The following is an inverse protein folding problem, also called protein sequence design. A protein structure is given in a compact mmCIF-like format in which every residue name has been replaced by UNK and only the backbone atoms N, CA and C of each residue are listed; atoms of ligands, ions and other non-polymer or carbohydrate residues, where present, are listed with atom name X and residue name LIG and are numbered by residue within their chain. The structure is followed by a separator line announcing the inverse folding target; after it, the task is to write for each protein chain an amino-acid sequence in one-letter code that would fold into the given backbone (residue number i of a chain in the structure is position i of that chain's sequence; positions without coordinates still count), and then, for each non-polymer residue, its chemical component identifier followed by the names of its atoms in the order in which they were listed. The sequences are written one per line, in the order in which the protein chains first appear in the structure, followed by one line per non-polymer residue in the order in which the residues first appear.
data_IF_839285194655
#
_entry.id   IF_839285194655
#
_cell.length_a   1.000
_cell.length_b   1.000
_cell.length_c   1.000
_cell.angle_alpha   90.00
_cell.angle_beta   90.00
_cell.angle_gamma   90.00
#
_symmetry.space_group_name_H-M   'P 1'
#
loop_
_entity.id
_entity.type
_entity.pdbx_description
1 polymer ?
#
# COMPACT_ATOMS: atom_id res chain seq x y z
N UNK A 1 -15.32 -8.45 9.52
CA UNK A 1 -13.67 -7.99 10.08
C UNK A 1 -12.33 -8.88 10.03
N UNK A 2 -12.62 -10.25 10.48
CA UNK A 2 -11.11 -10.99 10.39
C UNK A 2 -10.63 -11.04 9.19
N UNK A 3 -11.46 -11.67 8.03
CA UNK A 3 -11.33 -11.56 6.49
C UNK A 3 -10.39 -10.03 6.17
N UNK A 4 -10.44 -8.89 6.31
CA UNK A 4 -9.88 -7.74 5.63
C UNK A 4 -8.53 -7.48 6.35
N UNK A 5 -8.10 -8.58 7.53
CA UNK A 5 -7.14 -8.37 8.00
C UNK A 5 -5.66 -8.67 7.18
N UNK A 6 -5.24 -8.96 6.78
CA UNK A 6 -4.06 -9.51 5.52
C UNK A 6 -4.03 -7.77 4.34
N UNK A 7 -5.20 -7.66 4.41
CA UNK A 7 -5.48 -6.26 3.65
C UNK A 7 -4.87 -5.03 4.61
N UNK A 8 -5.03 -5.16 6.14
CA UNK A 8 -4.93 -4.08 6.77
C UNK A 8 -3.07 -4.25 7.09
N UNK A 9 -3.28 -5.78 7.08
CA UNK A 9 -1.52 -5.69 7.30
C UNK A 9 -0.65 -5.02 6.59
N UNK A 10 -1.10 -5.30 5.06
CA UNK A 10 -0.54 -4.78 3.94
C UNK A 10 -0.25 -3.66 3.70
N UNK A 11 -1.53 -2.67 4.09
CA UNK A 11 -1.30 -1.35 4.43
C UNK A 11 -0.33 -0.83 5.74
N UNK A 12 -0.37 -1.60 6.15
CA UNK A 12 0.38 -1.18 7.77
C UNK A 12 2.48 -1.31 7.29
N UNK A 13 2.09 -2.58 6.69
CA UNK A 13 3.96 -2.62 6.30
C UNK A 13 4.38 -2.24 5.09
N UNK A 14 3.30 -1.48 4.44
CA UNK A 14 3.67 -0.54 3.31
C UNK A 14 3.80 0.79 3.54
N UNK A 15 2.64 1.27 4.71
CA UNK A 15 3.53 2.61 5.08
C UNK A 15 4.77 2.78 6.17
N UNK A 16 5.34 1.37 6.66
CA UNK A 16 6.27 1.87 7.58
C UNK A 16 7.61 2.03 6.43
N UNK A 17 7.03 1.08 5.51
CA UNK A 17 8.40 0.87 4.30
C UNK A 17 8.14 2.60 3.69
N UNK A 18 7.17 2.93 3.23
CA UNK A 18 7.24 4.42 2.76
C UNK A 18 8.00 5.61 3.79
N UNK A 19 7.58 5.51 5.20
CA UNK A 19 8.15 6.24 6.07
C UNK A 19 9.50 6.32 6.80
N UNK A 20 9.43 5.00 6.56
CA UNK A 20 10.26 5.02 7.14
C UNK A 20 12.19 4.35 6.50
N UNK A 21 11.72 3.12 5.79
CA UNK A 21 12.76 1.99 5.74
C UNK A 21 13.58 2.47 4.37
N UNK A 22 12.78 3.26 3.55
CA UNK A 22 13.08 3.59 2.33
C UNK A 22 13.81 4.70 2.49
N UNK A 23 13.27 6.31 3.00
CA UNK A 23 14.05 7.47 3.54
C UNK A 23 15.83 7.05 3.94
N UNK A 24 15.28 6.51 5.08
CA UNK A 24 16.60 6.16 5.61
C UNK A 24 17.86 5.13 4.95
N UNK A 25 17.65 3.99 4.65
CA UNK A 25 17.78 3.44 3.35
C UNK A 25 18.96 4.45 1.84
N UNK A 26 18.18 4.89 1.74
CA UNK A 26 18.66 5.82 0.52
C UNK A 26 19.40 7.27 1.38
N UNK A 27 19.50 7.63 2.34
CA UNK A 27 20.46 8.14 3.28
C UNK A 27 21.38 7.82 3.77
N UNK A 28 21.05 6.53 4.47
CA UNK A 28 22.54 5.85 5.09
C UNK A 28 23.27 5.33 4.24
N UNK A 29 23.62 5.92 2.65
CA UNK A 29 24.68 5.19 1.78
C UNK A 29 25.87 7.08 1.75
N UNK A 30 27.52 6.00 1.78
CA UNK A 30 28.27 7.23 1.17
C UNK A 30 28.72 7.56 0.07
N UNK A 31 28.25 7.42 -0.91
CA UNK A 31 27.91 8.03 -1.94
C UNK A 31 26.74 9.17 -2.20
N UNK A 32 25.81 9.10 -1.16
CA UNK A 32 24.56 9.88 -1.78
C UNK A 32 24.76 11.45 -0.54
N UNK A 33 26.39 11.14 0.39
CA UNK A 33 26.20 11.96 1.38
C UNK A 33 26.50 13.24 1.09
N UNK A 34 26.62 13.79 -0.56
CA UNK A 34 26.33 15.18 -0.72
C UNK A 34 25.09 15.41 -1.32
N UNK A 35 24.58 14.27 -1.26
CA UNK A 35 22.77 14.76 -1.37
C UNK A 35 21.71 14.84 -0.07
N UNK A 36 21.78 16.14 0.15
CA UNK A 36 21.51 16.67 1.54
C UNK A 36 19.92 16.70 1.24
N UNK A 37 19.41 16.97 0.45
CA UNK A 37 17.58 17.19 -0.06
C UNK A 37 16.80 15.47 -0.42
N UNK A 38 17.39 14.71 -0.37
CA UNK A 38 16.82 13.31 -0.30
C UNK A 38 15.28 13.23 0.39
N UNK A 39 15.40 13.76 1.46
CA UNK A 39 13.68 13.39 2.34
C UNK A 39 12.92 14.00 1.77
N UNK A 40 13.83 15.84 0.97
CA UNK A 40 12.43 16.45 1.05
C UNK A 40 11.97 15.76 -0.27
N UNK A 41 12.31 15.49 -1.00
CA UNK A 41 11.92 15.38 -2.56
C UNK A 41 11.44 14.34 -2.74
N UNK A 42 12.02 12.98 -1.75
CA UNK A 42 11.14 11.89 -1.52
C UNK A 42 9.39 11.89 -1.03
N UNK A 43 9.64 12.41 -0.26
CA UNK A 43 8.51 13.06 0.64
C UNK A 43 7.36 13.75 -0.63
N UNK A 44 8.23 14.61 -1.17
CA UNK A 44 7.64 15.65 -2.06
C UNK A 44 6.53 14.82 -3.38
N UNK A 45 7.83 13.47 -3.97
CA UNK A 45 7.37 12.62 -4.46
C UNK A 45 6.05 11.81 -4.21
N UNK A 46 5.99 11.47 -2.95
CA UNK A 46 4.98 10.67 -2.53
C UNK A 46 3.83 10.94 -2.54
N UNK A 47 3.85 12.76 -1.59
CA UNK A 47 2.34 13.44 -1.37
C UNK A 47 2.34 13.40 -3.07
N UNK A 48 2.63 13.74 -3.98
CA UNK A 48 2.35 14.03 -5.32
C UNK A 48 1.60 12.93 -5.56
N UNK A 49 2.32 11.43 -5.46
CA UNK A 49 1.58 10.42 -5.85
C UNK A 49 0.29 10.25 -5.46
N UNK A 50 0.57 10.21 -3.48
CA UNK A 50 -0.82 9.93 -3.22
C UNK A 50 -2.03 10.83 -4.00
N UNK A 51 -2.19 12.53 -3.79
CA UNK A 51 -3.13 13.03 -4.47
C UNK A 51 -3.40 13.10 -6.26
N UNK A 52 -2.09 12.73 -6.96
CA UNK A 52 -3.10 12.05 -8.35
C UNK A 52 -3.44 10.81 -8.52
N UNK A 53 -3.60 10.01 -7.59
CA UNK A 53 -4.03 9.00 -7.68
C UNK A 53 -5.47 9.01 -6.64
N UNK A 54 -5.45 9.81 -5.83
CA UNK A 54 -6.47 10.26 -5.17
C UNK A 54 -7.81 10.83 -6.34
N UNK A 55 -6.86 11.57 -6.97
CA UNK A 55 -7.59 12.66 -7.93
C UNK A 55 -8.42 11.43 -9.32
N UNK A 56 -7.86 10.43 -9.30
CA UNK A 56 -8.08 9.33 -10.52
C UNK A 56 -9.04 8.65 -10.17
N UNK A 57 -9.14 7.84 -8.83
CA UNK A 57 -9.99 7.31 -8.20
C UNK A 57 -11.38 7.87 -7.95
N UNK A 58 -11.05 9.39 -7.39
CA UNK A 58 -12.58 9.36 -7.28
C UNK A 58 -13.17 10.36 -8.54
N UNK A 59 -12.77 10.52 -9.70
CA UNK A 59 -13.01 10.62 -10.96
C UNK A 59 -13.81 9.15 -11.52
N UNK A 60 -12.41 8.31 -11.79
CA UNK A 60 -13.35 6.76 -12.06
C UNK A 60 -13.96 5.97 -11.33
N UNK A 61 -13.95 6.34 -9.91
CA UNK A 61 -15.38 6.00 -9.26
C UNK A 61 -16.49 6.61 -9.83
N UNK A 62 -16.61 7.60 -10.07
CA UNK A 62 -17.54 8.02 -10.74
C UNK A 62 -18.73 7.24 -11.76
N UNK A 63 -17.60 7.09 -13.02
CA UNK A 63 -17.62 7.05 -14.18
C UNK A 63 -17.68 5.33 -14.27
N UNK A 64 -16.87 4.30 -13.48
CA UNK A 64 -17.08 2.99 -13.40
C UNK A 64 -17.60 2.32 -11.96
N UNK A 65 -18.47 1.75 -11.96
CA UNK A 65 -18.94 1.31 -10.81
C UNK A 65 -18.08 0.09 -9.97
N UNK A 66 -17.64 -0.15 -9.00
CA UNK A 66 -16.98 -0.56 -8.25
C UNK A 66 -15.20 -0.23 -8.39
N UNK A 67 -15.21 0.67 -8.76
CA UNK A 67 -13.40 0.96 -9.33
C UNK A 67 -12.75 1.04 -8.38
N UNK A 68 -13.06 1.71 -7.29
CA UNK A 68 -12.71 1.34 -5.80
C UNK A 68 -12.36 0.51 -4.80
N UNK A 69 -12.53 -1.05 -5.87
CA UNK A 69 -12.68 -2.15 -4.91
C UNK A 69 -11.19 -3.13 -6.08
N UNK A 70 -11.49 -3.79 -6.66
CA UNK A 70 -10.83 -4.08 -7.42
C UNK A 70 -10.37 -4.04 -8.69
N UNK A 71 -10.36 -2.74 -8.91
CA UNK A 71 -9.21 -2.48 -10.14
C UNK A 71 -8.33 -1.19 -9.45
N UNK A 72 -8.65 -0.88 -8.34
CA UNK A 72 -8.01 -0.30 -7.33
C UNK A 72 -7.23 -0.98 -6.52
N UNK A 73 -6.90 -2.24 -6.19
CA UNK A 73 -6.28 -3.23 -5.24
C UNK A 73 -5.55 -3.80 -6.64
N UNK A 74 -5.60 -4.10 -7.56
CA UNK A 74 -4.53 -4.95 -8.86
C UNK A 74 -4.08 -3.35 -9.32
N UNK A 75 -3.99 -2.15 -9.42
CA UNK A 75 -3.01 -1.10 -9.75
C UNK A 75 -2.28 -0.83 -8.37
N UNK A 76 -2.44 -0.62 -6.95
CA UNK A 76 -1.56 -0.58 -5.85
C UNK A 76 -1.35 -1.79 -6.32
N UNK A 77 -1.23 -3.27 -6.08
CA UNK A 77 -0.40 -4.06 -6.06
C UNK A 77 0.78 -3.91 -7.41
N UNK A 78 0.55 -3.67 -8.69
CA UNK A 78 1.02 -3.64 -9.56
C UNK A 78 1.96 -2.63 -9.18
N UNK A 79 2.12 -1.28 -8.45
CA UNK A 79 2.42 -0.41 -8.28
C UNK A 79 3.86 -0.36 -7.68
N UNK A 80 3.14 -1.48 -6.52
CA UNK A 80 3.82 -2.28 -5.86
C UNK A 80 4.88 -2.54 -5.89
N UNK A 81 5.16 -3.84 -6.73
CA UNK A 81 5.74 -5.07 -7.59
C UNK A 81 7.17 -4.08 -8.29
N UNK A 82 6.40 -2.39 -9.01
CA UNK A 82 7.37 -1.79 -10.14
C UNK A 82 8.17 -1.34 -8.81
N UNK A 83 7.89 -0.52 -7.63
CA UNK A 83 9.00 0.11 -7.33
C UNK A 83 9.56 -0.75 -5.80
N UNK A 84 8.91 -1.98 -5.60
CA UNK A 84 10.09 -2.82 -5.09
C UNK A 84 11.33 -3.33 -5.67
N UNK A 85 10.70 -3.46 -6.96
CA UNK A 85 11.75 -3.97 -7.78
C UNK A 85 12.79 -2.84 -8.27
N UNK A 86 12.59 -1.36 -8.27
CA UNK A 86 13.32 -0.52 -8.41
C UNK A 86 14.15 -0.48 -7.53
N UNK A 87 13.62 -0.41 -6.39
CA UNK A 87 14.72 -0.77 -4.65
C UNK A 87 15.41 -1.62 -4.77
N UNK A 88 14.70 -2.41 -4.67
CA UNK A 88 16.08 -3.81 -4.96
C UNK A 88 16.89 -3.41 -6.49
N UNK A 89 16.83 -2.70 -7.34
CA UNK A 89 17.66 -2.35 -8.38
C UNK A 89 18.07 -1.37 -8.22
N UNK A 90 18.32 -0.53 -7.24
CA UNK A 90 18.51 1.08 -7.06
C UNK A 90 19.41 0.96 -5.93
N UNK A 91 19.15 -0.21 -4.93
CA UNK A 91 19.46 0.06 -3.19
C UNK A 91 20.31 -1.63 -2.75
N UNK A 92 21.70 -1.10 -2.57
CA UNK A 92 22.24 -2.19 -1.87
C UNK A 92 21.53 -3.00 -0.68
N UNK A 93 21.88 -4.13 -0.48
CA UNK A 93 21.19 -4.87 0.97
C UNK A 93 21.19 -4.49 2.34
N UNK A 94 22.39 -3.92 2.58
CA UNK A 94 22.99 -3.79 3.96
C UNK A 94 22.84 -2.24 4.22
N UNK A 95 22.02 -1.21 3.19
CA UNK A 95 21.72 0.10 3.03
C UNK A 95 20.91 0.72 4.59
N UNK A 96 19.87 -0.32 4.59
CA UNK A 96 19.26 -0.15 6.56
C UNK A 96 19.80 -0.49 7.63
N UNK A 97 21.11 -1.10 7.42
CA UNK A 97 21.61 -1.34 8.48
C UNK A 97 22.89 -0.46 9.17
N UNK A 98 23.92 -0.71 8.29
CA UNK A 98 25.30 -0.10 8.20
C UNK A 98 25.09 1.45 6.96
N UNK A 99 25.99 2.31 7.34
CA UNK A 99 26.75 3.32 5.96
C UNK A 99 27.23 2.47 5.19
N UNK A 100 27.07 2.17 3.86
CA UNK A 100 27.58 0.99 3.09
C UNK A 100 28.29 1.84 1.92
N UNK A 101 29.50 1.77 1.67
CA UNK A 101 30.04 1.60 0.19
C UNK A 101 30.32 1.33 -0.87
N UNK A 102 29.33 0.11 -0.95
CA UNK A 102 29.11 -0.98 -2.19
C UNK A 102 28.32 0.17 -3.12
N UNK A 103 28.43 -0.53 -4.07
CA UNK A 103 28.08 0.01 -5.58
C UNK A 103 26.46 -0.09 -6.05
N UNK A 104 25.27 0.11 -6.15
CA UNK A 104 24.04 -0.04 -6.04
C UNK A 104 24.15 -1.09 -7.71
N UNK A 105 23.42 -2.05 -7.58
CA UNK A 105 23.59 -3.05 -8.24
C UNK A 105 23.23 -3.28 -10.25
N UNK A 106 22.35 -1.71 -10.02
CA UNK A 106 22.12 -1.60 -11.49
C UNK A 106 22.15 0.22 -11.69
N UNK A 107 22.21 1.21 -10.81
CA UNK A 107 21.61 2.28 -11.30
C UNK A 107 22.03 3.54 -10.38
N UNK A 108 22.92 4.32 -10.36
CA UNK A 108 23.12 5.60 -9.59
C UNK A 108 22.07 6.16 -9.21
N UNK A 109 22.10 6.54 -7.72
CA UNK A 109 20.75 7.23 -7.34
C UNK A 109 20.68 9.12 -7.36
N UNK A 110 19.93 9.26 -8.28
CA UNK A 110 19.61 10.69 -8.76
C UNK A 110 18.16 11.02 -8.22
N UNK A 111 18.12 12.87 -8.00
CA UNK A 111 17.15 13.20 -7.79
C UNK A 111 15.81 13.13 -8.39
N UNK A 112 15.81 12.69 -9.69
CA UNK A 112 14.57 12.15 -10.39
C UNK A 112 14.06 11.04 -10.41
N UNK A 113 15.16 10.17 -10.06
CA UNK A 113 15.27 8.72 -9.59
C UNK A 113 14.39 8.98 -8.57
N UNK A 114 14.56 9.41 -7.29
CA UNK A 114 14.03 9.03 -5.69
C UNK A 114 12.46 9.50 -6.18
N UNK A 115 12.76 10.38 -6.96
CA UNK A 115 11.60 11.17 -7.00
C UNK A 115 10.10 10.50 -7.54
N UNK A 116 10.78 9.51 -9.27
CA UNK A 116 9.82 8.75 -9.22
C UNK A 116 9.40 7.20 -8.45
N UNK A 117 10.46 7.01 -8.16
CA UNK A 117 10.25 5.50 -6.76
C UNK A 117 9.25 6.19 -6.03
N UNK A 118 9.19 7.18 -5.35
CA UNK A 118 8.63 8.23 -4.15
C UNK A 118 7.03 8.58 -4.69
N UNK A 119 7.24 9.11 -5.94
CA UNK A 119 5.70 8.80 -6.83
C UNK A 119 5.05 7.50 -6.52
N UNK A 120 5.82 6.34 -7.44
CA UNK A 120 4.95 5.55 -7.28
C UNK A 120 4.46 4.37 -6.23
N UNK A 121 5.53 4.57 -5.29
CA UNK A 121 5.02 4.23 -3.58
C UNK A 121 4.13 5.02 -3.78
N UNK A 122 3.96 6.21 -3.63
CA UNK A 122 2.62 7.05 -3.12
C UNK A 122 1.36 6.29 -4.25
N UNK A 123 1.51 6.03 -5.09
CA UNK A 123 0.20 5.94 -5.67
C UNK A 123 -0.17 4.70 -5.35
N UNK A 124 0.90 3.39 -5.00
CA UNK A 124 0.46 2.45 -4.03
C UNK A 124 -0.21 2.41 -2.64
N UNK A 125 0.13 3.15 -1.66
CA UNK A 125 -0.07 3.37 -0.87
C UNK A 125 -1.55 4.13 -0.84
N UNK A 126 -2.22 5.03 -1.74
CA UNK A 126 -3.50 5.78 -1.90
C UNK A 126 -4.35 4.68 -2.49
N UNK A 127 -3.51 3.65 -3.33
CA UNK A 127 -4.69 2.60 -3.66
C UNK A 127 -4.82 2.12 -2.38
N UNK A 128 -4.05 1.52 -1.64
CA UNK A 128 -4.32 0.21 -0.27
C UNK A 128 -5.40 0.95 0.38
N UNK A 129 -5.28 2.38 1.14
CA UNK A 129 -5.73 2.88 2.04
C UNK A 129 -7.14 3.41 1.72
N UNK A 130 -7.61 3.51 0.03
CA UNK A 130 -8.70 3.60 -0.60
C UNK A 130 -9.68 2.69 -0.62
N UNK A 131 -8.79 1.16 -1.21
CA UNK A 131 -9.39 0.15 -0.87
C UNK A 131 -9.87 -0.30 0.39
N UNK A 132 -8.94 0.27 1.46
CA UNK A 132 -9.59 -0.47 2.32
C UNK A 132 -10.54 0.70 3.56
N UNK A 133 -10.63 1.81 3.27
CA UNK A 133 -12.00 2.24 3.54
C UNK A 133 -13.24 2.29 2.71
N UNK A 134 -12.92 1.95 1.35
CA UNK A 134 -14.68 1.39 0.62
C UNK A 134 -14.64 -0.05 1.13
N UNK A 135 -13.75 -0.93 1.75
CA UNK A 135 -14.31 -2.48 1.98
C UNK A 135 -14.80 -2.51 3.58
N UNK A 136 -14.76 -1.74 4.40
CA UNK A 136 -14.41 -1.42 5.65
C UNK A 136 -15.82 -0.76 5.39
N UNK A 137 -16.67 0.09 4.81
CA UNK A 137 -17.74 0.80 4.64
C UNK A 137 -19.01 -0.57 4.20
N UNK A 138 -18.14 -1.43 3.31
CA UNK A 138 -19.58 -2.54 2.58
C UNK A 138 -19.13 -3.45 3.30
N UNK A 139 -18.58 -4.03 4.37
CA UNK A 139 -18.37 -5.11 5.01
C UNK A 139 -19.29 -4.61 6.08
N UNK A 140 -19.47 -3.67 6.99
CA UNK A 140 -20.62 -2.98 8.09
C UNK A 140 -20.90 -2.13 8.07
N UNK A 141 -22.29 -1.84 7.06
CA UNK A 141 -22.57 -0.70 6.89
C UNK A 141 -23.20 0.20 7.74
N UNK A 142 -23.98 -0.44 9.04
CA UNK A 142 -24.43 0.00 9.99
C UNK A 142 -23.05 0.55 11.20
N UNK A 143 -22.35 0.43 11.01
CA UNK A 143 -20.84 0.31 11.95
C UNK A 143 -19.74 0.53 11.46
N UNK A 144 -19.72 1.42 10.30
CA UNK A 144 -19.22 2.18 9.27
C UNK A 144 -17.33 2.49 10.43
N UNK A 145 -17.70 3.47 10.96
CA UNK A 145 -16.77 4.07 11.66
C UNK A 145 -16.02 3.05 12.61
N UNK A 146 -16.68 2.07 13.29
CA UNK A 146 -16.09 1.23 13.97
C UNK A 146 -15.29 0.51 13.30
N UNK A 147 -16.35 -0.03 12.21
CA UNK A 147 -14.92 -0.91 11.35
C UNK A 147 -13.75 -0.29 10.84
N UNK A 148 -14.06 1.05 10.39
CA UNK A 148 -12.73 1.73 10.10
C UNK A 148 -11.49 1.48 11.32
N UNK A 149 -12.21 2.31 11.92
CA UNK A 149 -11.19 2.27 13.81
C UNK A 149 -10.52 0.83 13.70
N UNK A 150 -11.30 0.04 13.56
CA UNK A 150 -10.37 -1.56 13.94
C UNK A 150 -9.67 -1.68 12.74
N UNK A 151 -9.81 -1.29 11.62
CA UNK A 151 -9.00 -1.63 10.55
C UNK A 151 -7.42 -1.04 11.11
N UNK A 152 -7.80 0.27 11.54
CA UNK A 152 -6.94 1.29 11.68
C UNK A 152 -5.60 1.06 12.53
N UNK A 153 -6.54 0.32 13.63
CA UNK A 153 -5.69 -0.60 14.98
C UNK A 153 -5.23 -1.82 14.02
N UNK A 154 -5.18 -2.57 13.36
CA UNK A 154 -4.44 -3.41 12.58
C UNK A 154 -3.33 -3.37 12.06
N UNK A 155 -3.62 -2.48 11.33
CA UNK A 155 -2.48 -1.38 10.42
C UNK A 155 -1.29 -0.88 11.42
N UNK A 156 -1.76 -0.25 12.38
CA UNK A 156 -1.24 0.67 13.20
C UNK A 156 -0.43 -0.84 14.27
N UNK A 157 -0.51 -1.58 14.79
CA UNK A 157 -0.29 -3.13 14.91
C UNK A 157 1.21 -3.30 14.09
N UNK A 158 0.64 -3.75 12.74
CA UNK A 158 1.59 -4.34 11.70
C UNK A 158 2.80 -2.85 11.70
N UNK A 159 2.60 -1.68 11.85
CA UNK A 159 3.45 -0.70 11.58
C UNK A 159 5.07 -0.80 13.04
N UNK A 160 4.24 -1.08 14.01
CA UNK A 160 5.08 -1.43 15.25
C UNK A 160 5.65 -2.95 15.15
N UNK A 161 5.23 -3.75 14.30
CA UNK A 161 6.02 -4.64 14.16
C UNK A 161 7.24 -4.38 13.33
N UNK A 162 7.29 -3.97 12.57
CA UNK A 162 7.99 -3.67 11.01
C UNK A 162 8.80 -2.56 12.26
N UNK A 163 8.43 -1.95 12.37
CA UNK A 163 9.19 -0.71 13.15
C UNK A 163 10.52 -1.32 14.14
N UNK A 164 10.12 -2.50 14.98
CA UNK A 164 11.14 -3.25 15.72
C UNK A 164 11.59 -3.90 15.26
N UNK A 165 11.49 -4.73 14.24
CA UNK A 165 12.45 -5.43 13.40
C UNK A 165 13.10 -4.52 12.63
N UNK A 166 12.66 -3.37 11.66
CA UNK A 166 13.50 -2.85 10.89
C UNK A 166 14.93 -2.40 11.09
N UNK A 167 15.53 -2.22 12.49
CA UNK A 167 16.93 -2.44 12.52
C UNK A 167 17.79 -3.56 12.33
N UNK A 168 16.92 -4.90 12.11
CA UNK A 168 17.89 -6.04 12.61
C UNK A 168 17.54 -6.95 11.12
N UNK A 169 16.71 -6.27 9.82
CA UNK A 169 16.49 -7.00 8.99
C UNK A 169 17.31 -6.34 7.71
N UNK A 170 17.61 -7.09 6.56
CA UNK A 170 18.35 -6.47 5.55
C UNK A 170 17.29 -6.09 4.80
N UNK A 171 17.64 -5.08 3.72
CA UNK A 171 16.20 -4.38 2.39
C UNK A 171 15.95 -5.59 1.70
N UNK A 172 16.60 -6.75 1.55
CA UNK A 172 16.12 -7.16 0.37
C UNK A 172 15.06 -8.16 1.33
N UNK A 173 14.89 -9.06 2.30
CA UNK A 173 13.96 -9.52 3.14
C UNK A 173 12.49 -8.60 2.71
N UNK A 174 12.97 -7.55 3.30
CA UNK A 174 11.35 -6.74 3.31
C UNK A 174 11.08 -6.29 1.22
N UNK A 175 11.84 -6.22 0.58
CA UNK A 175 11.74 -6.00 -0.69
C UNK A 175 11.01 -7.31 -1.49
N UNK A 176 11.47 -8.32 -0.61
CA UNK A 176 10.68 -9.76 -1.20
C UNK A 176 9.23 -9.95 -0.48
N UNK A 177 9.46 -10.05 0.80
CA UNK A 177 8.32 -10.09 1.65
C UNK A 177 6.51 -8.98 1.14
N UNK A 178 7.42 -7.81 0.99
CA UNK A 178 6.06 -7.23 1.10
C UNK A 178 5.08 -7.39 -0.43
N UNK A 179 5.85 -7.48 -1.78
CA UNK A 179 5.13 -8.34 -2.85
C UNK A 179 4.50 -9.52 -2.47
N UNK A 180 4.94 -10.47 -1.72
CA UNK A 180 3.94 -11.74 -1.71
C UNK A 180 3.16 -11.69 -0.36
N UNK A 181 3.31 -10.26 0.49
CA UNK A 181 2.34 -10.40 1.28
C UNK A 181 1.18 -9.42 0.27
N UNK A 182 1.41 -8.70 -0.33
CA UNK A 182 0.36 -8.37 -1.40
C UNK A 182 0.07 -9.07 -2.15
N UNK A 183 0.09 -10.08 -3.14
CA UNK A 183 -0.49 -10.87 -3.95
C UNK A 183 -1.05 -11.92 -3.11
N UNK A 184 -0.76 -12.69 -1.78
CA UNK A 184 -1.60 -13.17 -0.96
C UNK A 184 -2.64 -12.31 -0.63
N UNK A 185 -2.90 -10.57 -0.46
CA UNK A 185 -3.21 -10.09 0.49
C UNK A 185 -4.50 -9.27 -0.76
N UNK A 186 -3.96 -9.46 -2.12
CA UNK A 186 -4.81 -9.03 -3.04
C UNK A 186 -5.96 -10.66 -3.49
N UNK A 187 -5.62 -11.36 -3.00
CA UNK A 187 -6.57 -12.99 -3.39
C UNK A 187 -7.15 -12.93 -2.50
N UNK A 188 -7.09 -12.71 -1.18
CA UNK A 188 -8.03 -13.10 -0.26
C UNK A 188 -8.96 -12.02 -0.59
N UNK A 189 -8.64 -10.51 -0.80
CA UNK A 189 -9.31 -9.32 -0.60
C UNK A 189 -10.17 -9.48 -2.11
N UNK A 190 -9.92 -10.22 -3.05
CA UNK A 190 -10.85 -10.59 -4.20
C UNK A 190 -11.96 -11.56 -3.71
N UNK A 191 -11.37 -12.52 -2.82
CA UNK A 191 -12.71 -13.20 -2.44
C UNK A 191 -13.35 -12.46 -1.56
N UNK A 192 -13.10 -11.56 -0.96
CA UNK A 192 -13.99 -11.04 0.21
C UNK A 192 -15.00 -10.09 -0.49
N UNK A 193 -14.66 -9.47 -1.39
CA UNK A 193 -15.38 -9.19 -2.51
C UNK A 193 -16.06 -9.64 -3.24
N UNK A 194 -15.78 -10.54 -3.75
CA UNK A 194 -16.67 -11.63 -4.44
C UNK A 194 -18.28 -12.15 -3.05
N UNK A 195 -17.58 -12.45 -2.14
CA UNK A 195 -18.57 -12.82 -0.86
C UNK A 195 -19.32 -11.28 -0.57
N UNK A 196 -18.95 -10.37 -0.59
CA UNK A 196 -19.63 -9.11 -0.39
C UNK A 196 -20.90 -9.12 -1.13
N UNK A 197 -20.24 -8.62 -2.60
CA UNK A 197 -21.19 -8.56 -3.57
C UNK A 197 -22.31 -9.73 -3.93
N UNK A 198 -22.02 -11.04 -3.54
CA UNK A 198 -23.18 -11.97 -3.37
C UNK A 198 -23.86 -11.89 -2.51
N UNK A 199 -23.11 -11.56 -1.13
CA UNK A 199 -24.31 -10.82 0.00
C UNK A 199 -25.39 -9.82 0.05
N UNK A 200 -24.77 -8.83 -1.31
CA UNK A 200 -25.92 -7.62 -1.20
C UNK A 200 -26.90 -8.05 -2.18
N UNK A 201 -26.84 -8.93 -3.63
CA UNK A 201 -27.47 -9.65 -4.57
C UNK A 201 -28.57 -10.06 -3.65
N UNK A 202 -28.32 -11.20 -2.85
CA UNK A 202 -29.17 -12.17 -2.22
C UNK A 202 -30.71 -11.05 -1.53
N UNK A 203 -29.99 -10.29 -0.16
CA UNK A 203 -30.49 -9.12 0.27
C UNK A 203 -31.74 -8.41 -0.73
N UNK A 204 -30.86 -8.16 -1.97
CA UNK A 204 -31.75 -6.87 -2.74
C UNK A 204 -32.81 -7.71 -3.51
N UNK A 205 -33.10 -9.09 -3.60
CA UNK A 205 -33.52 -10.17 -4.39
C UNK A 205 -34.64 -10.73 -3.12
N UNK A 206 -34.32 -10.57 -1.94
CA UNK A 206 -35.09 -11.04 -0.74
C UNK A 206 -36.59 -9.79 -0.63
N UNK A 207 -35.64 -9.04 -0.76
CA UNK A 207 -36.83 -7.37 -0.70
C UNK A 207 -37.44 -7.49 -1.42
N UNK A 208 -36.96 -7.57 -3.20
CA UNK A 208 -37.73 -7.49 -4.19
C UNK A 208 -38.76 -8.64 -3.74
N UNK A 209 -38.52 -9.65 -3.33
CA UNK A 209 -39.98 -10.59 -3.21
C UNK A 209 -40.75 -10.54 -2.44
N UNK A 210 -40.47 -10.17 -1.09
CA UNK A 210 -41.34 -8.93 0.06
C UNK A 210 -42.52 -8.08 -0.34
N UNK A 211 -41.89 -7.22 -1.63
CA UNK A 211 -42.64 -6.32 -2.01
C UNK A 211 -43.66 -6.85 -3.29
N UNK A 212 -43.07 -8.11 -3.76
CA UNK A 212 -44.33 -8.58 -4.64
C UNK A 212 -45.63 -9.72 -4.45
N UNK A 213 -45.37 -9.48 -2.70
CA UNK A 213 -46.11 -10.64 -2.07
C UNK A 213 -47.03 -9.58 -1.04
N UNK A 214 -47.05 -8.38 -1.16
CA UNK A 214 -48.27 -7.04 -0.85
C UNK A 214 -48.76 -7.00 -1.46
#
# INVERSE_FOLDING_TARGET
MLQIVPLCMLCGFNASFLMSIIPTSMHFNENNANMLYIPAIYSLGAGTGEVLMGLIISESSKRIQGFGLKPTMAIGTAALMVYCTLIHASTPAEAPMKPTSEEPLLFYQSYPLIFVIALICGISDCCFNGVRSVICALVMPSRRAQSFSVSRMYQAAACVIIFFFSPMLPLHVYTVGLPLLAILSTFVFFKVVNSTERMERKLTSDTNLEQEKI
#
